data_IF_319143493019
#
_entry.id   IF_319143493019
#
_cell.length_a   1.000
_cell.length_b   1.000
_cell.length_c   1.000
_cell.angle_alpha   90.00
_cell.angle_beta   90.00
_cell.angle_gamma   90.00
#
_symmetry.space_group_name_H-M   'P 1'
#
loop_
_entity.id
_entity.type
_entity.pdbx_description
1 polymer ?
#
# COMPACT_ATOMS: atom_id res chain seq x y z
N UNK A 1 5.78 29.22 -10.45
CA UNK A 1 7.29 29.30 -9.77
C UNK A 1 9.08 29.06 -10.16
N UNK A 2 9.12 30.23 -10.34
CA UNK A 2 9.95 30.99 -11.21
C UNK A 2 11.90 30.01 -11.40
N UNK A 3 11.97 30.34 -9.95
CA UNK A 3 13.06 29.18 -9.23
C UNK A 3 13.19 27.84 -9.52
N UNK A 4 11.89 27.06 -9.26
CA UNK A 4 12.01 25.93 -9.47
C UNK A 4 12.33 25.50 -11.33
N UNK A 5 11.31 26.26 -12.40
CA UNK A 5 11.72 26.63 -13.17
C UNK A 5 13.42 26.37 -14.06
N UNK A 6 13.87 27.63 -13.37
CA UNK A 6 15.09 27.83 -14.02
C UNK A 6 16.45 26.55 -13.23
N UNK A 7 15.72 25.96 -12.07
CA UNK A 7 17.06 24.49 -11.90
C UNK A 7 17.01 23.80 -12.62
N UNK A 8 15.43 23.48 -12.94
CA UNK A 8 15.25 22.18 -13.81
C UNK A 8 15.92 22.35 -15.31
N UNK A 9 15.38 23.93 -15.77
CA UNK A 9 16.05 24.22 -16.95
C UNK A 9 18.02 23.85 -17.12
N UNK A 10 18.49 24.23 -16.09
CA UNK A 10 19.84 24.17 -15.99
C UNK A 10 20.22 22.68 -15.63
N UNK A 11 19.59 21.70 -15.31
CA UNK A 11 19.82 20.42 -14.55
C UNK A 11 19.82 19.15 -15.79
N UNK A 12 18.60 19.49 -16.45
CA UNK A 12 17.61 18.57 -18.01
C UNK A 12 19.03 18.31 -18.78
N UNK A 13 19.85 19.38 -19.11
CA UNK A 13 20.66 19.45 -20.13
C UNK A 13 22.19 18.45 -19.50
N UNK A 14 22.27 18.86 -18.35
CA UNK A 14 23.18 17.91 -17.50
C UNK A 14 23.28 16.60 -17.61
N UNK A 15 21.28 15.50 -17.79
CA UNK A 15 21.90 14.77 -17.56
C UNK A 15 21.23 14.21 -18.64
N UNK A 16 21.46 14.81 -20.15
CA UNK A 16 21.52 14.66 -21.46
C UNK A 16 20.05 14.64 -21.89
N UNK A 17 19.04 15.28 -20.78
CA UNK A 17 17.79 15.55 -21.70
C UNK A 17 17.42 16.90 -22.04
N UNK A 18 18.38 16.20 -23.44
CA UNK A 18 18.54 18.20 -24.43
C UNK A 18 16.94 18.57 -24.90
N UNK A 19 16.04 17.47 -24.65
CA UNK A 19 14.52 17.54 -25.54
C UNK A 19 12.95 18.10 -25.03
N UNK A 20 13.48 18.56 -23.72
CA UNK A 20 12.97 18.93 -22.74
C UNK A 20 12.66 20.47 -22.69
N UNK A 21 11.37 20.93 -23.16
CA UNK A 21 11.00 22.54 -22.93
C UNK A 21 10.17 22.30 -21.79
N UNK A 22 10.69 24.07 -20.97
CA UNK A 22 10.12 24.31 -19.38
C UNK A 22 9.37 25.16 -19.58
N UNK A 23 8.09 25.50 -19.35
CA UNK A 23 7.07 26.12 -19.20
C UNK A 23 6.87 26.79 -17.69
N UNK A 24 6.92 28.13 -17.28
CA UNK A 24 6.74 28.59 -16.26
C UNK A 24 5.33 29.40 -16.46
N UNK A 25 4.20 28.43 -15.74
CA UNK A 25 3.05 29.15 -16.51
C UNK A 25 1.97 28.20 -15.13
N UNK A 26 0.96 28.89 -14.92
CA UNK A 26 0.13 28.26 -14.53
C UNK A 26 -0.91 26.77 -15.10
N UNK A 27 -0.43 25.95 -14.42
CA UNK A 27 -0.44 24.63 -15.45
C UNK A 27 -2.15 25.01 -15.83
N UNK A 28 -3.20 25.18 -15.32
CA UNK A 28 -4.55 24.84 -15.59
C UNK A 28 -4.93 25.85 -16.69
N UNK A 29 -4.07 27.18 -16.53
CA UNK A 29 -3.95 28.02 -17.84
C UNK A 29 -3.57 27.95 -19.14
N UNK A 30 -2.66 27.21 -18.74
CA UNK A 30 -0.97 26.62 -20.12
C UNK A 30 -2.04 25.50 -20.82
N UNK A 31 -2.88 24.12 -19.94
CA UNK A 31 -3.33 23.17 -20.44
C UNK A 31 -4.19 23.86 -21.45
N UNK A 32 -5.24 24.64 -20.69
CA UNK A 32 -6.00 25.36 -21.66
C UNK A 32 -5.56 25.85 -23.41
N UNK A 33 -4.35 26.28 -23.33
CA UNK A 33 -3.94 26.99 -24.77
C UNK A 33 -3.22 26.05 -25.61
N UNK A 34 -2.61 24.53 -24.28
CA UNK A 34 -1.63 23.45 -25.33
C UNK A 34 -2.84 22.66 -26.33
N UNK A 35 -2.18 22.10 -27.39
CA UNK A 35 -2.19 21.16 -28.37
C UNK A 35 -2.56 19.72 -27.66
N UNK A 36 -3.73 19.01 -28.59
CA UNK A 36 -3.60 17.14 -27.53
C UNK A 36 -2.28 16.97 -27.21
N UNK A 37 -1.75 16.10 -26.61
CA UNK A 37 -0.58 15.07 -26.83
C UNK A 37 -0.76 13.60 -26.51
N UNK A 38 0.04 13.01 -25.78
CA UNK A 38 -0.09 11.68 -26.50
C UNK A 38 -0.47 10.94 -25.01
N UNK A 39 0.95 11.83 -23.63
CA UNK A 39 0.70 11.68 -22.47
C UNK A 39 0.80 12.75 -21.42
N UNK A 40 -0.44 13.17 -20.27
CA UNK A 40 -0.39 14.00 -19.51
C UNK A 40 0.15 13.14 -18.16
N UNK A 41 1.67 13.56 -17.62
CA UNK A 41 1.54 13.33 -15.86
C UNK A 41 1.17 14.45 -15.20
N UNK A 42 0.40 14.60 -13.95
CA UNK A 42 0.17 15.43 -13.03
C UNK A 42 0.64 14.79 -11.61
N UNK A 43 1.43 15.66 -10.50
CA UNK A 43 1.78 15.44 -9.54
C UNK A 43 1.35 16.45 -8.28
N UNK A 44 -0.19 16.85 -8.18
CA UNK A 44 -0.87 17.87 -7.88
C UNK A 44 -0.78 18.16 -6.28
N UNK A 45 -0.73 19.47 -5.80
CA UNK A 45 0.02 19.99 -4.95
C UNK A 45 -0.93 19.41 -3.35
N UNK A 46 -0.35 18.88 -2.23
CA UNK A 46 -1.08 18.64 -1.10
C UNK A 46 -1.18 19.54 -0.03
N UNK A 47 -0.56 20.65 0.01
CA UNK A 47 -0.78 22.09 1.02
C UNK A 47 -2.02 22.86 0.80
N UNK A 48 -2.70 23.04 2.02
CA UNK A 48 -3.31 24.10 2.30
C UNK A 48 -2.51 25.26 2.62
N UNK A 49 -2.80 26.29 2.51
CA UNK A 49 -2.05 27.76 2.69
C UNK A 49 -1.19 27.87 4.11
N UNK A 50 -1.63 26.57 5.26
CA UNK A 50 -0.70 26.38 6.27
C UNK A 50 -0.16 25.35 6.57
N UNK A 51 0.30 24.45 5.38
CA UNK A 51 1.00 23.50 5.39
C UNK A 51 0.67 22.10 6.29
N UNK A 52 -0.85 21.94 6.21
CA UNK A 52 -1.68 20.81 6.65
C UNK A 52 -1.64 19.96 5.91
N UNK A 53 -1.34 18.62 5.50
CA UNK A 53 -1.03 17.40 4.82
C UNK A 53 -3.02 17.19 4.70
N UNK A 54 -3.48 17.36 3.04
CA UNK A 54 -4.43 17.16 2.63
C UNK A 54 -4.77 15.64 2.52
N UNK A 55 -6.35 15.71 2.95
CA UNK A 55 -6.41 13.85 3.27
C UNK A 55 -7.61 13.59 1.93
N UNK A 56 -8.13 14.68 1.45
CA UNK A 56 -8.84 14.17 0.17
C UNK A 56 -8.41 14.61 -1.37
N UNK A 57 -8.86 14.08 -2.37
CA UNK A 57 -8.76 14.45 -3.64
C UNK A 57 -8.91 16.30 -3.89
N UNK A 58 -9.70 16.25 -3.46
CA UNK A 58 -10.72 17.79 -3.82
C UNK A 58 -9.83 19.06 -3.11
N UNK A 59 -9.42 18.21 -2.24
CA UNK A 59 -8.26 19.38 -1.47
C UNK A 59 -7.03 19.70 -2.56
N UNK A 60 -6.49 18.80 -3.40
CA UNK A 60 -5.45 19.24 -3.85
C UNK A 60 -5.06 20.44 -4.94
N UNK A 61 -4.24 20.95 -5.49
CA UNK A 61 -4.08 22.13 -5.99
C UNK A 61 -3.66 22.13 -7.20
N UNK A 62 -3.83 21.77 -8.27
CA UNK A 62 -5.03 22.10 -8.67
C UNK A 62 -6.33 21.08 -8.53
N UNK A 63 -7.18 21.18 -8.17
CA UNK A 63 -8.80 19.81 -8.00
C UNK A 63 -8.59 19.05 -9.32
N UNK A 64 -8.22 18.11 -9.60
CA UNK A 64 -8.01 17.27 -10.43
C UNK A 64 -9.40 16.54 -10.84
N UNK A 65 -10.21 16.67 -9.80
CA UNK A 65 -11.93 15.88 -9.95
C UNK A 65 -12.71 16.93 -10.94
N UNK A 66 -12.26 18.68 -11.02
CA UNK A 66 -12.88 19.54 -11.71
C UNK A 66 -11.74 19.53 -12.90
N UNK A 67 -10.49 19.13 -13.79
CA UNK A 67 -10.16 19.31 -14.40
C UNK A 67 -10.48 17.84 -15.46
N UNK A 68 -10.81 16.97 -15.14
CA UNK A 68 -11.04 15.27 -15.48
C UNK A 68 -11.41 15.37 -16.91
N UNK A 69 -12.45 16.31 -17.00
CA UNK A 69 -13.37 16.30 -18.77
C UNK A 69 -12.03 16.83 -19.28
N UNK A 70 -11.75 18.09 -19.06
CA UNK A 70 -10.71 18.82 -20.00
C UNK A 70 -9.41 17.86 -19.98
N UNK A 71 -9.04 17.54 -19.19
CA UNK A 71 -7.51 16.66 -19.56
C UNK A 71 -7.82 15.14 -20.35
N UNK A 72 -9.14 14.26 -20.11
CA UNK A 72 -9.78 13.91 -21.44
C UNK A 72 -9.57 14.03 -22.76
N UNK A 73 -9.90 15.40 -23.26
CA UNK A 73 -10.02 16.06 -24.00
C UNK A 73 -8.27 16.47 -24.75
N UNK A 74 -6.97 16.37 -23.48
CA UNK A 74 -5.92 16.56 -23.69
C UNK A 74 -5.44 16.02 -23.95
N UNK A 75 -5.29 14.56 -23.61
CA UNK A 75 -4.73 13.35 -23.95
C UNK A 75 -5.24 12.25 -24.11
N UNK A 76 -4.88 10.94 -24.41
CA UNK A 76 -4.95 9.57 -24.59
C UNK A 76 -5.08 9.16 -23.31
N UNK A 77 -3.52 9.35 -22.66
CA UNK A 77 -3.22 8.92 -21.39
C UNK A 77 -2.86 10.16 -20.07
N UNK A 78 -3.66 9.41 -18.94
CA UNK A 78 -3.42 10.81 -18.05
C UNK A 78 -2.85 9.87 -16.68
N UNK A 79 -2.24 10.57 -16.31
CA UNK A 79 -1.33 9.72 -15.11
C UNK A 79 -1.45 10.76 -13.99
N UNK A 80 -2.30 10.54 -12.88
CA UNK A 80 -2.86 11.29 -11.48
C UNK A 80 -1.57 10.78 -10.44
N UNK A 81 -0.90 11.16 -10.15
CA UNK A 81 -0.08 10.68 -9.17
C UNK A 81 -0.77 11.44 -7.78
N UNK A 82 -0.75 10.46 -7.15
CA UNK A 82 -1.81 10.97 -5.07
C UNK A 82 -0.39 10.38 -4.62
N UNK A 83 -1.28 10.99 -3.48
CA UNK A 83 -0.41 10.34 -1.70
C UNK A 83 -1.19 9.10 -1.38
N UNK A 84 0.09 8.18 -0.45
CA UNK A 84 -0.75 6.90 -0.09
C UNK A 84 -1.18 7.22 0.93
N UNK A 85 -1.32 8.51 1.22
CA UNK A 85 -2.42 9.08 2.65
C UNK A 85 -3.60 9.11 2.25
N UNK A 86 -3.92 9.04 0.61
CA UNK A 86 -5.22 9.26 0.11
C UNK A 86 -5.78 8.27 0.44
N UNK A 87 -7.44 8.00 0.81
CA UNK A 87 -8.31 7.26 0.34
C UNK A 87 -8.46 6.48 -0.78
N UNK A 88 -8.40 5.19 -1.07
CA UNK A 88 -8.38 4.85 -2.74
C UNK A 88 -9.74 4.68 -3.05
N UNK A 89 -10.78 4.44 -2.37
CA UNK A 89 -12.28 4.46 -2.30
C UNK A 89 -12.59 5.82 -2.92
N UNK A 90 -12.18 7.00 -2.05
CA UNK A 90 -12.73 8.50 -2.14
C UNK A 90 -11.87 8.68 -3.72
N UNK A 91 -10.45 8.78 -3.90
CA UNK A 91 -10.16 8.88 -5.03
C UNK A 91 -11.01 8.31 -6.57
N UNK A 92 -11.09 7.05 -6.74
CA UNK A 92 -11.80 6.83 -7.33
C UNK A 92 -13.45 6.79 -7.80
N UNK A 93 -13.47 7.16 -6.66
CA UNK A 93 -15.33 8.18 -6.29
C UNK A 93 -15.33 9.46 -7.68
N UNK A 94 -13.78 10.46 -7.28
CA UNK A 94 -13.66 11.50 -7.44
C UNK A 94 -13.55 11.70 -9.17
N UNK A 95 -12.32 10.66 -9.60
CA UNK A 95 -12.21 10.26 -10.68
C UNK A 95 -12.64 8.89 -11.29
N UNK A 96 -14.06 9.73 -11.91
CA UNK A 96 -14.67 8.55 -12.51
C UNK A 96 -14.04 7.91 -14.14
N UNK A 97 -13.01 8.96 -14.85
CA UNK A 97 -12.60 7.86 -15.63
C UNK A 97 -11.47 6.83 -15.07
N UNK A 98 -11.06 6.77 -14.39
CA UNK A 98 -10.32 5.44 -14.06
C UNK A 98 -9.96 4.40 -14.87
N UNK A 99 -9.22 3.82 -15.71
CA UNK A 99 -9.34 3.05 -15.81
C UNK A 99 -8.08 1.62 -15.33
N UNK A 100 -7.36 2.12 -14.52
CA UNK A 100 -6.58 1.57 -13.80
C UNK A 100 -5.75 2.15 -12.68
N UNK A 101 -5.69 1.22 -11.57
CA UNK A 101 -5.20 2.13 -10.25
C UNK A 101 -3.70 1.59 -9.67
N UNK A 102 -2.55 1.77 -9.56
CA UNK A 102 -1.30 1.22 -9.08
C UNK A 102 -0.65 1.82 -8.05
N UNK A 103 -0.84 0.82 -7.32
CA UNK A 103 -0.44 0.77 -5.86
C UNK A 103 1.02 0.88 -5.68
N UNK A 104 1.95 1.28 -5.39
CA UNK A 104 3.75 1.22 -5.95
C UNK A 104 4.47 1.47 -4.13
N UNK A 105 5.19 0.51 -3.59
CA UNK A 105 5.81 0.55 -2.70
C UNK A 105 7.27 0.00 -3.02
N UNK A 106 8.08 0.73 -2.14
CA UNK A 106 9.26 0.46 -2.23
C UNK A 106 10.11 0.01 -1.00
N UNK A 107 10.80 -1.40 -0.69
CA UNK A 107 11.07 -1.54 0.61
C UNK A 107 9.91 -1.86 1.39
N UNK A 108 8.87 -2.19 1.28
CA UNK A 108 7.73 -2.77 2.14
C UNK A 108 6.92 -1.06 2.96
N UNK A 109 7.48 0.16 2.03
CA UNK A 109 6.70 1.41 2.32
C UNK A 109 5.55 1.81 0.75
N UNK A 110 4.95 2.15 1.19
CA UNK A 110 3.78 2.63 0.01
C UNK A 110 4.13 3.86 -0.19
N UNK A 111 4.66 4.33 -1.46
CA UNK A 111 5.28 6.02 -1.79
C UNK A 111 4.37 6.44 -2.59
N UNK A 112 3.35 5.69 -3.48
CA UNK A 112 2.35 6.81 -4.26
C UNK A 112 1.50 5.49 -4.67
N UNK A 113 0.31 6.09 -4.60
CA UNK A 113 -0.76 6.34 -5.93
C UNK A 113 -0.42 6.75 -6.97
N UNK A 114 -0.95 5.42 -7.70
CA UNK A 114 -1.12 6.06 -9.64
C UNK A 114 -1.96 6.04 -10.37
N UNK A 115 -3.36 7.06 -10.46
CA UNK A 115 -4.36 6.59 -11.38
C UNK A 115 -4.72 6.93 -12.69
N UNK A 116 -3.79 5.87 -13.61
CA UNK A 116 -4.54 6.01 -14.92
C UNK A 116 -6.06 6.57 -15.52
N UNK A 117 -6.48 7.51 -16.02
CA UNK A 117 -7.60 8.09 -16.68
C UNK A 117 -7.43 7.80 -18.33
N UNK A 118 -8.47 7.95 -18.75
CA UNK A 118 -8.64 7.41 -20.20
C UNK A 118 -10.06 7.65 -20.41
N UNK A 119 -10.23 7.80 -21.85
CA UNK A 119 -11.60 8.06 -22.82
C UNK A 119 -12.47 6.76 -22.57
N UNK A 120 -11.78 5.61 -22.46
CA UNK A 120 -12.52 3.94 -22.25
C UNK A 120 -12.45 3.88 -21.35
N UNK A 121 -13.03 4.15 -20.33
CA UNK A 121 -13.65 3.65 -19.13
C UNK A 121 -14.86 3.62 -19.86
N UNK A 122 -15.07 1.87 -19.79
CA UNK A 122 -16.52 1.61 -19.95
C UNK A 122 -17.11 0.99 -18.88
N UNK A 123 -17.34 1.84 -17.52
CA UNK A 123 -18.10 1.04 -16.75
C UNK A 123 -17.41 -0.17 -16.04
N UNK A 124 -16.92 -0.82 -16.46
CA UNK A 124 -15.38 -1.79 -15.97
C UNK A 124 -14.86 -1.66 -14.79
N UNK A 125 -15.01 -2.52 -13.68
CA UNK A 125 -13.87 -2.18 -12.76
C UNK A 125 -12.56 -1.77 -12.96
N UNK A 126 -12.08 -1.14 -12.59
CA UNK A 126 -10.36 -0.52 -12.72
C UNK A 126 -9.59 -1.87 -12.28
N UNK A 127 -8.41 -2.67 -12.52
CA UNK A 127 -7.73 -3.27 -11.92
C UNK A 127 -6.49 -2.75 -11.28
N UNK A 128 -6.91 -2.97 -9.87
CA UNK A 128 -6.02 -2.26 -8.90
C UNK A 128 -4.53 -2.87 -9.07
N UNK A 129 -3.67 -2.99 -9.27
CA UNK A 129 -1.87 -3.03 -9.18
C UNK A 129 -1.56 -3.05 -8.32
N UNK A 130 -1.28 -3.77 -7.28
CA UNK A 130 -0.35 -3.52 -5.97
C UNK A 130 1.08 -4.30 -5.92
N UNK A 131 2.17 -3.61 -6.10
CA UNK A 131 3.69 -3.59 -6.31
C UNK A 131 4.37 -3.27 -5.52
N UNK A 132 5.85 -3.96 -5.41
CA UNK A 132 6.39 -4.13 -3.91
C UNK A 132 7.47 -4.43 -4.52
N UNK A 133 8.84 -3.18 -4.70
CA UNK A 133 9.87 -3.08 -5.70
C UNK A 133 11.13 -2.94 -4.25
N UNK A 134 11.79 -4.16 -4.18
CA UNK A 134 13.06 -4.31 -3.47
C UNK A 134 13.97 -5.56 -3.51
N UNK A 135 15.17 -3.97 -4.43
CA UNK A 135 16.01 -3.98 -5.23
C UNK A 135 15.62 -4.41 -6.70
N UNK A 136 16.07 -5.52 -6.88
CA UNK A 136 15.74 -6.21 -8.61
C UNK A 136 14.32 -7.30 -8.21
N UNK A 137 14.19 -7.46 -7.28
CA UNK A 137 13.12 -8.78 -7.11
C UNK A 137 11.68 -7.64 -6.69
N UNK A 138 10.59 -8.09 -7.47
CA UNK A 138 9.23 -7.14 -7.05
C UNK A 138 8.46 -8.53 -7.01
N UNK A 139 7.36 -8.08 -5.81
CA UNK A 139 6.27 -8.94 -5.44
C UNK A 139 4.82 -7.74 -6.82
N UNK A 140 4.03 -8.79 -6.94
CA UNK A 140 2.74 -8.22 -7.34
C UNK A 140 1.61 -8.81 -6.84
N UNK A 141 0.66 -7.94 -6.84
CA UNK A 141 -0.84 -8.65 -6.53
C UNK A 141 -1.92 -7.87 -7.30
N UNK A 142 -2.77 -8.73 -8.36
CA UNK A 142 -4.19 -7.70 -9.11
C UNK A 142 -4.67 -7.88 -8.56
N UNK A 143 -6.22 -7.28 -8.47
CA UNK A 143 -7.28 -7.38 -8.27
C UNK A 143 -8.62 -6.36 -9.10
N UNK A 144 -9.54 -6.59 -8.27
CA UNK A 144 -11.00 -5.68 -8.75
C UNK A 144 -11.98 -5.18 -7.43
N UNK A 145 -12.22 -4.40 -7.09
CA UNK A 145 -13.40 -4.29 -6.16
C UNK A 145 -14.13 -5.38 -6.32
N UNK A 146 -14.84 -5.52 -7.02
CA UNK A 146 -15.88 -6.56 -7.26
C UNK A 146 -15.34 -8.21 -6.58
N UNK A 147 -13.74 -8.16 -6.83
CA UNK A 147 -12.72 -9.60 -7.01
C UNK A 147 -13.23 -9.43 -4.98
N UNK A 148 -12.72 -8.80 -4.52
CA UNK A 148 -12.87 -8.27 -3.22
C UNK A 148 -13.84 -8.64 -2.38
N UNK A 149 -14.70 -7.66 -2.76
CA UNK A 149 -16.34 -8.19 -2.45
C UNK A 149 -16.44 -9.63 -2.44
N UNK A 150 -16.83 -10.09 -3.84
CA UNK A 150 -16.75 -11.63 -3.78
C UNK A 150 -16.12 -12.70 -3.54
N UNK A 151 -14.92 -12.25 -2.90
CA UNK A 151 -13.85 -13.75 -2.42
C UNK A 151 -14.50 -14.25 -1.30
N UNK A 152 -14.48 -15.40 -1.36
CA UNK A 152 -14.44 -16.52 -0.50
C UNK A 152 -13.61 -16.68 0.83
N UNK A 153 -13.36 -15.67 1.93
CA UNK A 153 -12.32 -15.72 2.70
C UNK A 153 -12.62 -16.69 3.70
N UNK A 154 -12.18 -17.67 4.39
CA UNK A 154 -11.63 -18.42 5.11
C UNK A 154 -11.29 -17.68 6.40
N UNK A 155 -12.00 -17.72 7.54
CA UNK A 155 -11.51 -17.42 8.37
C UNK A 155 -11.27 -18.06 9.96
N UNK A 156 -9.99 -18.28 10.46
CA UNK A 156 -9.94 -19.82 11.81
C UNK A 156 -8.97 -18.64 12.90
N UNK A 157 -8.92 -19.31 13.59
CA UNK A 157 -8.80 -19.56 14.82
C UNK A 157 -7.64 -20.25 15.00
N UNK A 158 -6.91 -20.89 14.48
CA UNK A 158 -6.34 -22.17 14.48
C UNK A 158 -5.01 -21.99 13.53
N UNK A 159 -3.49 -21.56 14.76
CA UNK A 159 -2.19 -21.67 13.60
C UNK A 159 -2.22 -22.66 12.77
N UNK A 160 -1.56 -22.65 11.88
CA UNK A 160 -1.22 -23.48 10.86
C UNK A 160 0.53 -23.75 10.96
N UNK A 161 1.19 -23.76 9.83
CA UNK A 161 2.76 -24.16 10.22
C UNK A 161 3.00 -22.81 9.60
N UNK A 162 2.51 -22.18 8.69
CA UNK A 162 2.74 -20.65 7.91
C UNK A 162 2.47 -19.50 8.40
N UNK A 163 3.41 -18.73 8.46
CA UNK A 163 2.16 -17.11 8.45
C UNK A 163 2.95 -16.60 7.37
N UNK A 164 1.61 -15.42 6.85
CA UNK A 164 2.00 -14.19 5.59
C UNK A 164 1.54 -13.33 6.21
N UNK A 165 1.86 -12.49 5.79
CA UNK A 165 1.79 -10.80 6.05
C UNK A 165 1.99 -10.38 4.26
N UNK A 166 0.66 -9.55 4.18
CA UNK A 166 1.25 -9.09 3.07
C UNK A 166 1.85 -7.50 2.84
N UNK A 167 2.00 -7.26 1.81
CA UNK A 167 3.14 -5.78 1.87
C UNK A 167 2.63 -4.61 1.56
N UNK A 168 3.30 -3.66 1.96
CA UNK A 168 2.34 -2.59 2.36
C UNK A 168 1.65 -1.70 1.21
N UNK A 169 1.62 -2.13 -0.22
CA UNK A 169 1.29 -1.96 -1.62
C UNK A 169 -0.32 -3.01 -1.40
N UNK A 170 0.05 -3.95 -0.81
CA UNK A 170 -1.51 -5.03 -0.80
C UNK A 170 -2.42 -4.60 0.38
N UNK A 171 -1.68 -4.23 1.69
CA UNK A 171 -2.69 -3.64 2.48
C UNK A 171 -3.35 -2.68 1.83
N UNK A 172 -2.76 -1.33 1.37
CA UNK A 172 -2.96 -0.03 1.02
C UNK A 172 -3.96 -0.16 -0.08
N UNK A 173 -4.10 -1.04 -0.95
CA UNK A 173 -5.34 -1.41 -1.76
C UNK A 173 -6.43 -2.13 -0.83
N UNK A 174 -6.44 -2.33 0.01
CA UNK A 174 -7.83 -3.35 0.75
C UNK A 174 -7.82 -4.94 0.16
N UNK A 175 -6.65 -5.55 -0.54
CA UNK A 175 -7.06 -6.75 -0.88
C UNK A 175 -6.64 -7.38 0.29
N UNK A 176 -7.88 -8.03 1.06
CA UNK A 176 -7.77 -8.53 2.28
C UNK A 176 -8.53 -10.35 2.20
N UNK A 177 -9.45 -9.91 1.69
CA UNK A 177 -10.00 -11.14 1.05
C UNK A 177 -9.50 -12.22 0.04
N UNK A 178 -9.47 -11.14 -1.06
CA UNK A 178 -8.67 -11.71 -2.39
C UNK A 178 -7.41 -12.12 -2.44
N UNK A 179 -6.47 -11.61 -1.60
CA UNK A 179 -5.58 -12.50 -1.41
C UNK A 179 -5.37 -14.10 -0.83
N UNK A 180 -6.53 -13.75 0.40
CA UNK A 180 -6.86 -14.92 1.14
C UNK A 180 -7.42 -15.87 0.00
N UNK A 181 -7.93 -15.64 -0.94
CA UNK A 181 -8.62 -16.45 -1.86
C UNK A 181 -8.05 -17.13 -2.54
N UNK A 182 -7.23 -16.13 -3.41
CA UNK A 182 -6.36 -16.59 -4.58
C UNK A 182 -5.03 -17.41 -3.99
N UNK A 183 -4.27 -17.36 -2.75
CA UNK A 183 -3.20 -18.28 -2.37
C UNK A 183 -3.88 -19.35 -1.32
N UNK A 184 -5.42 -19.84 -1.41
CA UNK A 184 -5.59 -20.69 -0.40
C UNK A 184 -5.50 -20.79 0.44
N UNK A 185 -5.06 -19.62 1.34
CA UNK A 185 -4.72 -19.14 2.97
C UNK A 185 -6.06 -18.80 3.28
N UNK A 186 -6.20 -19.14 4.73
CA UNK A 186 -6.67 -18.92 5.77
C UNK A 186 -6.05 -17.19 6.61
N UNK A 187 -7.20 -16.85 6.99
CA UNK A 187 -7.43 -15.16 7.25
C UNK A 187 -7.32 -15.52 9.03
N UNK A 188 -6.50 -14.48 9.94
CA UNK A 188 -7.09 -15.00 11.38
C UNK A 188 -7.55 -14.44 11.64
N UNK A 189 -8.41 -13.34 10.90
CA UNK A 189 -9.55 -12.35 11.83
C UNK A 189 -9.90 -11.40 10.80
N UNK A 190 -10.77 -10.82 10.49
CA UNK A 190 -11.27 -9.79 9.53
C UNK A 190 -10.76 -8.54 10.10
N UNK A 191 -10.07 -8.09 10.74
CA UNK A 191 -8.98 -7.12 11.21
C UNK A 191 -7.88 -7.24 11.17
N UNK A 192 -7.66 -8.44 11.54
CA UNK A 192 -5.82 -9.24 11.70
C UNK A 192 -5.57 -9.40 10.16
N UNK A 193 -4.66 -8.39 9.45
CA UNK A 193 -4.12 -8.74 8.05
C UNK A 193 -3.02 -10.06 8.40
N UNK A 194 -3.20 -10.77 8.36
CA UNK A 194 -2.43 -12.31 8.71
C UNK A 194 -3.02 -13.39 8.53
N UNK A 195 -2.00 -14.26 7.43
CA UNK A 195 -2.65 -15.34 6.87
C UNK A 195 -1.78 -16.42 7.54
N UNK A 196 -2.49 -17.80 7.52
CA UNK A 196 -1.62 -18.76 7.98
C UNK A 196 -2.33 -20.21 6.85
N UNK A 197 -1.40 -21.19 6.56
CA UNK A 197 -1.28 -22.21 5.91
C UNK A 197 -0.42 -23.40 6.06
N UNK A 198 -0.89 -24.89 5.98
CA UNK A 198 -0.13 -25.69 5.74
C UNK A 198 0.92 -26.47 5.00
N UNK A 199 0.85 -25.42 3.74
CA UNK A 199 1.61 -25.48 2.62
C UNK A 199 1.88 -24.03 2.27
N UNK A 200 3.68 -24.08 2.36
CA UNK A 200 4.31 -23.09 2.31
C UNK A 200 4.02 -22.52 0.30
N UNK A 201 3.76 -20.97 0.59
CA UNK A 201 3.34 -20.37 -0.91
C UNK A 201 4.82 -19.68 -1.27
N UNK A 202 5.41 -20.02 -2.00
CA UNK A 202 7.08 -19.25 -2.09
C UNK A 202 6.93 -17.58 -2.83
N UNK A 203 5.44 -17.58 -3.52
CA UNK A 203 5.09 -16.36 -4.52
C UNK A 203 4.76 -15.03 -3.51
N UNK A 204 3.93 -15.41 -2.27
CA UNK A 204 3.44 -14.62 -1.66
C UNK A 204 3.65 -13.17 -1.86
N UNK A 205 2.80 -12.10 -2.03
CA UNK A 205 3.07 -10.77 -1.98
C UNK A 205 3.31 -9.91 -0.64
N UNK A 206 4.29 -10.47 -0.03
CA UNK A 206 4.69 -9.85 1.39
C UNK A 206 5.72 -11.00 1.88
N UNK A 207 5.72 -10.81 3.15
CA UNK A 207 6.79 -11.32 4.42
C UNK A 207 6.15 -12.69 5.08
N UNK A 208 6.85 -13.93 4.94
CA UNK A 208 6.21 -15.10 5.00
C UNK A 208 7.45 -15.47 6.13
N UNK A 209 6.88 -16.43 6.93
CA UNK A 209 7.10 -16.85 8.35
C UNK A 209 6.67 -18.54 8.92
N UNK A 210 7.77 -19.17 9.30
CA UNK A 210 7.72 -20.40 9.77
C UNK A 210 6.82 -20.36 11.64
N UNK A 211 5.58 -20.68 11.72
CA UNK A 211 5.59 -20.46 13.00
C UNK A 211 6.51 -21.73 13.86
N UNK A 212 7.29 -21.26 15.20
CA UNK A 212 7.65 -22.24 16.14
C UNK A 212 7.16 -22.10 17.45
N UNK A 213 5.89 -21.31 17.36
CA UNK A 213 5.32 -21.43 18.93
C UNK A 213 3.86 -20.43 18.88
N UNK A 214 3.40 -20.37 19.56
CA UNK A 214 2.69 -19.26 19.81
C UNK A 214 1.92 -19.38 21.81
N UNK A 215 1.09 -18.31 21.97
CA UNK A 215 1.03 -18.32 23.42
C UNK A 215 0.20 -17.61 23.68
N UNK A 216 -0.76 -17.60 24.98
CA UNK A 216 -1.71 -16.89 25.35
C UNK A 216 -0.72 -15.47 26.44
N UNK A 217 -1.10 -14.46 26.24
CA UNK A 217 -0.91 -13.30 27.10
C UNK A 217 -0.83 -14.23 28.74
N UNK A 218 -0.38 -14.91 29.02
CA UNK A 218 -0.49 -15.48 30.29
C UNK A 218 0.80 -15.51 31.00
N UNK A 219 1.04 -14.92 32.26
CA UNK A 219 2.92 -14.53 32.24
C UNK A 219 3.41 -15.73 32.19
N UNK A 220 3.01 -16.86 32.57
CA UNK A 220 3.88 -18.30 32.22
C UNK A 220 4.01 -18.19 31.48
N UNK A 221 3.06 -18.66 30.09
CA UNK A 221 3.54 -18.93 28.95
C UNK A 221 4.45 -17.90 27.68
N UNK A 222 4.21 -16.78 28.08
CA UNK A 222 4.83 -15.85 27.64
C UNK A 222 6.11 -16.19 28.29
N UNK A 223 6.89 -16.32 29.26
CA UNK A 223 7.56 -16.65 29.59
C UNK A 223 8.61 -17.87 28.94
N UNK A 224 7.79 -18.86 29.19
CA UNK A 224 7.89 -20.52 28.10
C UNK A 224 8.41 -20.14 26.51
N UNK A 225 7.57 -19.02 25.61
CA UNK A 225 7.81 -18.63 24.40
C UNK A 225 8.64 -18.36 24.06
N UNK A 226 9.13 -16.86 25.41
CA UNK A 226 10.57 -16.30 25.07
C UNK A 226 11.41 -16.20 25.49
N UNK A 227 11.68 -17.53 26.47
CA UNK A 227 12.94 -18.27 27.02
C UNK A 227 14.04 -18.37 25.73
N UNK A 228 14.97 -17.14 26.54
CA UNK A 228 16.75 -17.41 25.70
C UNK A 228 16.72 -16.23 24.81
N UNK A 229 15.32 -15.41 24.16
CA UNK A 229 15.20 -14.52 23.25
C UNK A 229 15.86 -13.24 24.29
N UNK A 230 17.07 -12.61 23.77
CA UNK A 230 17.51 -11.20 23.80
C UNK A 230 16.32 -10.04 23.06
N UNK A 231 16.89 -10.48 21.52
CA UNK A 231 15.98 -9.23 20.42
C UNK A 231 15.09 -10.66 19.56
N UNK A 232 14.17 -9.46 19.60
CA UNK A 232 12.90 -10.33 17.97
C UNK A 232 12.63 -8.65 17.55
N UNK A 233 11.87 -9.11 16.26
CA UNK A 233 11.13 -7.91 15.96
C UNK A 233 9.82 -8.04 16.19
N UNK A 234 9.20 -7.38 16.32
CA UNK A 234 7.91 -7.03 16.56
C UNK A 234 6.90 -6.41 15.96
N UNK A 235 5.81 -6.71 15.41
CA UNK A 235 4.47 -6.65 14.46
C UNK A 235 3.38 -6.71 15.84
N UNK A 236 1.99 -5.46 15.19
CA UNK A 236 0.89 -5.97 15.91
C UNK A 236 0.17 -5.54 15.11
N UNK A 237 -0.73 -6.44 14.56
CA UNK A 237 -1.87 -6.40 14.22
C UNK A 237 -3.46 -6.58 14.39
N UNK A 238 -4.46 -5.72 14.91
CA UNK A 238 -5.74 -5.86 15.42
C UNK A 238 -5.59 -6.32 16.78
N UNK A 239 -4.43 -5.40 18.02
CA UNK A 239 -3.94 -5.83 19.31
C UNK A 239 -4.80 -4.36 20.03
N UNK A 240 -5.07 -4.56 21.40
CA UNK A 240 -5.18 -3.53 21.99
C UNK A 240 -3.84 -3.69 22.91
N UNK A 241 -3.05 -3.21 22.28
CA UNK A 241 -1.72 -2.70 22.52
C UNK A 241 -0.82 -2.30 21.38
N UNK A 242 0.41 -0.91 21.82
CA UNK A 242 1.19 -1.00 20.53
C UNK A 242 2.66 -1.41 21.12
N UNK A 243 3.32 -1.34 19.36
CA UNK A 243 4.71 -2.15 19.46
C UNK A 243 5.63 -1.68 20.72
N UNK A 244 5.70 0.06 21.35
CA UNK A 244 6.28 0.17 22.58
C UNK A 244 5.64 -0.44 23.65
N UNK A 245 4.34 -0.10 23.98
CA UNK A 245 4.44 -1.24 25.29
C UNK A 245 4.12 -1.94 25.18
N UNK A 246 3.82 -3.14 24.27
CA UNK A 246 4.29 -4.71 24.27
C UNK A 246 6.08 -5.14 24.35
N UNK A 247 7.07 -3.98 23.35
CA UNK A 247 8.42 -4.18 24.00
C UNK A 247 8.70 -4.09 25.27
N UNK A 248 8.13 -2.98 26.02
CA UNK A 248 8.31 -2.51 27.39
C UNK A 248 7.94 -3.51 28.55
N UNK A 249 6.86 -4.46 28.29
CA UNK A 249 6.32 -5.46 28.99
C UNK A 249 6.79 -7.07 28.72
N UNK A 250 7.18 -7.35 27.43
CA UNK A 250 8.49 -8.23 27.11
C UNK A 250 10.44 -8.21 26.92
N UNK A 251 10.37 -6.85 27.30
CA UNK A 251 11.80 -6.42 27.88
C UNK A 251 12.51 -7.40 26.71
N UNK A 252 12.25 -7.29 25.43
CA UNK A 252 13.42 -7.46 24.25
C UNK A 252 13.97 -6.67 23.61
N UNK A 253 15.14 -6.57 23.02
CA UNK A 253 15.80 -5.62 22.43
C UNK A 253 15.38 -5.76 20.77
N UNK A 254 15.55 -4.82 19.95
CA UNK A 254 14.94 -4.54 18.34
C UNK A 254 15.87 -5.81 17.99
N UNK A 255 15.77 -6.02 16.50
CA UNK A 255 16.29 -7.21 16.06
C UNK A 255 16.35 -8.60 15.87
N UNK A 256 17.48 -9.55 15.32
CA UNK A 256 17.68 -10.79 15.30
C UNK A 256 16.95 -12.01 14.56
N UNK A 257 17.05 -13.08 14.80
CA UNK A 257 16.23 -13.97 13.90
C UNK A 257 14.79 -14.55 14.24
N UNK A 258 14.48 -13.62 15.07
CA UNK A 258 13.24 -13.92 15.72
C UNK A 258 11.91 -12.94 15.63
N UNK A 259 10.33 -12.94 15.27
CA UNK A 259 9.55 -12.31 14.89
C UNK A 259 8.43 -12.68 15.71
N UNK A 260 7.85 -11.48 16.16
CA UNK A 260 7.00 -11.81 17.29
C UNK A 260 5.40 -11.02 16.75
N UNK A 261 4.39 -11.59 16.25
CA UNK A 261 3.13 -11.18 16.12
C UNK A 261 2.48 -11.13 16.98
N UNK A 262 1.94 -10.02 17.71
CA UNK A 262 0.96 -9.79 18.43
C UNK A 262 -1.01 -9.86 17.45
N UNK A 263 -1.91 -10.28 17.86
CA UNK A 263 -2.87 -10.24 16.75
C UNK A 263 -4.06 -11.20 17.55
N UNK A 264 -5.40 -10.54 17.09
CA UNK A 264 -6.57 -11.30 17.57
C UNK A 264 -6.73 -12.73 16.72
N UNK A 265 -7.14 -13.58 16.80
CA UNK A 265 -8.01 -14.33 16.42
C UNK A 265 -9.24 -14.47 15.84
N UNK A 266 -10.22 -15.23 15.00
CA UNK A 266 -11.65 -15.11 14.82
C UNK A 266 -12.31 -15.09 15.93
N UNK A 267 -11.72 -15.77 17.04
CA UNK A 267 -12.75 -16.01 18.29
C UNK A 267 -12.28 -14.80 19.58
N UNK A 268 -12.12 -14.42 18.62
CA UNK A 268 -11.41 -13.09 19.82
C UNK A 268 -10.26 -13.13 20.70
N UNK A 269 -9.67 -14.31 20.38
CA UNK A 269 -8.44 -14.40 21.43
C UNK A 269 -7.43 -13.72 21.25
N UNK A 270 -6.50 -13.24 22.34
CA UNK A 270 -5.37 -12.65 21.83
C UNK A 270 -3.98 -13.46 21.87
N UNK A 271 -3.67 -13.74 21.23
CA UNK A 271 -2.33 -14.48 20.84
C UNK A 271 -1.00 -13.98 20.81
N UNK A 272 0.19 -14.31 20.81
CA UNK A 272 1.87 -14.08 20.68
C UNK A 272 2.09 -14.76 19.36
N UNK A 273 2.43 -14.41 18.47
CA UNK A 273 2.72 -15.47 17.77
C UNK A 273 4.18 -15.46 17.27
N UNK A 274 5.10 -16.93 17.75
CA UNK A 274 6.81 -16.49 17.74
C UNK A 274 6.97 -17.36 16.21
N UNK A 275 7.58 -16.77 15.07
CA UNK A 275 7.65 -16.82 14.20
C UNK A 275 9.57 -16.43 13.48
N UNK A 276 10.29 -17.29 13.01
CA UNK A 276 11.34 -17.70 12.01
C UNK A 276 11.18 -17.24 10.56
N UNK A 277 12.13 -16.82 9.86
CA UNK A 277 12.16 -16.78 8.58
C UNK A 277 12.07 -18.38 7.98
N UNK A 278 12.28 -18.07 6.77
CA UNK A 278 12.13 -19.61 5.99
C UNK A 278 13.47 -19.92 5.31
#
# INVERSE_FOLDING_TARGET
QKELCELAAHNFPLLGLNHIAIENADAVSYLKKTKAVDCIYMDPARRDTHGKKMIRLTDCEPDISELEDMLLTKASKIMVKLSPMLDLSQALYALRHTEEVHIVSVHNECKELLLMLGSNATGKESPIHCVNITGEKQDSFVFTHEEEQSAACTYTDTLETFLYEPNASVLKAGAFRSIACRYGINKLHPNSHLYTSNTFIEDFPGRRFFITGSCSFSKREMKELLSGLEKAHITVRNFPATVEELRKRIKLHDGGNVYLFATLLTDESKVLIRCEKP
#
